data_IF_274403012800
#
_entry.id   IF_274403012800
#
_cell.length_a   1.000
_cell.length_b   1.000
_cell.length_c   1.000
_cell.angle_alpha   90.00
_cell.angle_beta   90.00
_cell.angle_gamma   90.00
#
_symmetry.space_group_name_H-M   'P 1'
#
loop_
_entity.id
_entity.type
_entity.pdbx_description
1 polymer ?
2 polymer ?
3 polymer ?
4 polymer ?
5 water ?
#
loop_
_entity_poly.entity_id
_entity_poly.type
_entity_poly.pdbx_seq_one_letter_code
_entity_poly.pdbx_strand_id
1 'polydeoxyribonucleotide' '(DA)(DA)(DT)(DC)(DT)(DT)(DT)(DC)(DC)(DC)(DA)(DC)(DG)(DG)(DT)' ?
2 'polydeoxyribonucleotide' '(DT)(DT)(DA)(DC)(DC)(DG)(DT)(DG)(DG)(DG)(DA)(DA)(DA)(DG)(DA)' ?
#
# COMPACT_ATOMS: atom_id res chain seq x y z
N UNK C 1 -18.60 -33.04 12.16
CA UNK C 1 -17.27 -33.55 11.88
C UNK C 1 -16.38 -32.50 11.13
N UNK C 2 -15.05 -32.45 11.41
CA UNK C 2 -14.20 -31.42 10.77
C UNK C 2 -14.26 -31.36 9.24
N UNK C 3 -14.06 -30.15 8.66
CA UNK C 3 -14.05 -30.04 7.19
C UNK C 3 -12.89 -30.76 6.50
N UNK C 4 -13.10 -31.08 5.21
CA UNK C 4 -12.16 -31.76 4.33
C UNK C 4 -10.86 -30.99 4.20
N UNK C 5 -9.76 -31.69 4.48
CA UNK C 5 -8.40 -31.21 4.33
C UNK C 5 -8.10 -31.17 2.83
N UNK C 6 -7.21 -30.26 2.40
CA UNK C 6 -6.80 -30.15 0.99
C UNK C 6 -6.15 -31.45 0.51
N UNK C 7 -6.54 -31.97 -0.65
CA UNK C 7 -5.91 -33.17 -1.20
C UNK C 7 -4.75 -32.73 -2.13
N UNK C 8 -3.88 -33.68 -2.48
CA UNK C 8 -2.75 -33.49 -3.38
C UNK C 8 -3.26 -33.15 -4.80
N UNK C 9 -4.38 -33.78 -5.19
CA UNK C 9 -5.04 -33.52 -6.47
C UNK C 9 -5.59 -32.07 -6.50
N UNK C 10 -6.31 -31.63 -5.42
CA UNK C 10 -6.88 -30.27 -5.31
C UNK C 10 -5.77 -29.21 -5.35
N UNK C 11 -4.61 -29.48 -4.70
CA UNK C 11 -3.44 -28.63 -4.72
C UNK C 11 -2.85 -28.55 -6.14
N UNK C 12 -2.75 -29.69 -6.85
CA UNK C 12 -2.24 -29.70 -8.23
C UNK C 12 -3.15 -28.88 -9.15
N UNK C 13 -4.49 -28.97 -8.95
CA UNK C 13 -5.49 -28.23 -9.72
C UNK C 13 -5.27 -26.76 -9.53
N UNK C 14 -5.11 -26.35 -8.25
CA UNK C 14 -4.80 -24.98 -7.86
C UNK C 14 -3.47 -24.50 -8.49
N UNK C 15 -2.35 -25.24 -8.30
CA UNK C 15 -1.05 -24.83 -8.85
C UNK C 15 -1.05 -24.60 -10.37
N UNK C 16 -1.92 -25.32 -11.09
CA UNK C 16 -2.10 -25.19 -12.54
C UNK C 16 -3.03 -24.01 -12.84
N UNK C 17 -4.24 -23.95 -12.23
CA UNK C 17 -5.29 -22.93 -12.43
C UNK C 17 -5.00 -21.53 -11.80
N UNK C 18 -4.60 -21.47 -10.50
CA UNK C 18 -4.22 -20.30 -9.65
C UNK C 18 -5.17 -19.08 -9.64
N UNK C 19 -6.47 -19.28 -9.44
CA UNK C 19 -7.40 -18.16 -9.36
C UNK C 19 -7.48 -17.52 -7.97
N UNK C 20 -6.39 -16.90 -7.48
CA UNK C 20 -6.31 -16.27 -6.14
C UNK C 20 -7.22 -15.05 -5.93
N UNK C 21 -7.75 -14.86 -4.70
CA UNK C 21 -8.52 -13.67 -4.32
C UNK C 21 -7.62 -12.79 -3.47
N UNK C 22 -7.36 -11.55 -3.93
CA UNK C 22 -6.51 -10.65 -3.16
C UNK C 22 -7.32 -9.48 -2.62
N UNK C 23 -7.01 -9.05 -1.39
CA UNK C 23 -7.58 -7.88 -0.74
C UNK C 23 -6.41 -6.92 -0.45
N UNK C 24 -6.46 -5.72 -1.02
CA UNK C 24 -5.47 -4.63 -0.87
C UNK C 24 -6.09 -3.48 -0.08
N UNK C 25 -5.34 -2.87 0.85
CA UNK C 25 -5.75 -1.70 1.63
C UNK C 25 -4.63 -0.67 1.53
N UNK C 26 -4.87 0.39 0.79
CA UNK C 26 -3.92 1.49 0.61
C UNK C 26 -4.41 2.60 1.51
N UNK C 27 -3.56 3.05 2.42
CA UNK C 27 -3.94 4.05 3.43
C UNK C 27 -2.73 4.90 3.79
N UNK C 28 -2.95 5.99 4.53
CA UNK C 28 -1.87 6.83 5.03
C UNK C 28 -1.32 6.21 6.31
N UNK C 29 -0.06 6.53 6.65
CA UNK C 29 0.68 6.03 7.82
C UNK C 29 0.47 6.80 9.12
N UNK C 30 -0.14 7.98 9.03
CA UNK C 30 -0.43 8.82 10.19
C UNK C 30 -1.88 9.32 10.07
N UNK C 31 -2.48 9.77 11.17
CA UNK C 31 -3.84 10.33 11.19
C UNK C 31 -3.99 11.31 12.32
N UNK C 32 -4.55 12.48 12.05
CA UNK C 32 -4.77 13.47 13.09
C UNK C 32 -6.07 13.14 13.82
N UNK C 33 -6.06 13.22 15.14
CA UNK C 33 -7.26 12.89 15.91
C UNK C 33 -8.28 14.04 15.93
N UNK C 34 -9.57 13.69 16.14
CA UNK C 34 -10.71 14.61 16.23
C UNK C 34 -11.10 14.75 17.68
N UNK C 35 -11.26 16.00 18.14
CA UNK C 35 -11.72 16.28 19.52
C UNK C 35 -13.21 16.65 19.53
N UNK C 36 -13.88 16.33 20.64
CA UNK C 36 -15.30 16.58 20.83
C UNK C 36 -16.15 15.90 19.78
N UNK C 37 -17.01 16.70 19.12
CA UNK C 37 -17.93 16.22 18.07
C UNK C 37 -17.46 16.50 16.62
N UNK C 38 -16.22 16.99 16.42
CA UNK C 38 -15.72 17.26 15.07
C UNK C 38 -15.31 15.96 14.38
N UNK C 39 -15.14 16.00 13.05
CA UNK C 39 -14.68 14.91 12.20
C UNK C 39 -13.54 15.43 11.33
N UNK C 40 -12.32 14.94 11.58
CA UNK C 40 -11.11 15.26 10.84
C UNK C 40 -10.79 14.01 10.01
N UNK C 41 -11.31 14.03 8.80
CA UNK C 41 -11.21 12.95 7.83
C UNK C 41 -9.78 12.51 7.45
N UNK C 42 -9.59 11.18 7.32
CA UNK C 42 -8.33 10.61 6.86
C UNK C 42 -8.18 11.04 5.40
N UNK C 43 -7.07 11.72 5.09
CA UNK C 43 -6.66 12.27 3.80
C UNK C 43 -5.21 11.78 3.57
N UNK C 44 -4.93 10.97 2.53
CA UNK C 44 -5.87 10.47 1.52
C UNK C 44 -6.89 9.45 2.09
N UNK C 45 -8.11 9.38 1.53
CA UNK C 45 -9.08 8.41 2.04
C UNK C 45 -8.59 6.97 1.80
N UNK C 46 -8.69 6.06 2.81
CA UNK C 46 -8.22 4.68 2.59
C UNK C 46 -8.95 4.03 1.43
N UNK C 47 -8.22 3.28 0.60
CA UNK C 47 -8.77 2.60 -0.57
C UNK C 47 -8.61 1.11 -0.42
N UNK C 48 -9.65 0.36 -0.73
CA UNK C 48 -9.68 -1.11 -0.66
C UNK C 48 -9.83 -1.62 -2.10
N UNK C 49 -8.99 -2.55 -2.52
CA UNK C 49 -9.06 -3.17 -3.85
C UNK C 49 -9.29 -4.67 -3.72
N UNK C 50 -10.08 -5.23 -4.64
CA UNK C 50 -10.38 -6.64 -4.77
C UNK C 50 -9.67 -7.05 -6.06
N UNK C 51 -8.42 -7.51 -5.93
CA UNK C 51 -7.48 -7.91 -6.99
C UNK C 51 -7.44 -9.41 -7.22
N UNK C 52 -6.91 -9.78 -8.39
CA UNK C 52 -6.77 -11.17 -8.77
C UNK C 52 -7.96 -11.66 -9.56
N UNK C 53 -7.77 -12.79 -10.26
CA UNK C 53 -8.78 -13.42 -11.10
C UNK C 53 -9.75 -14.26 -10.25
N UNK C 54 -9.44 -14.43 -8.98
CA UNK C 54 -10.25 -15.24 -8.06
C UNK C 54 -11.63 -14.71 -7.78
N UNK C 55 -11.82 -13.39 -7.85
CA UNK C 55 -13.14 -12.76 -7.62
C UNK C 55 -14.14 -13.17 -8.68
N UNK C 56 -13.73 -13.22 -9.97
CA UNK C 56 -14.59 -13.65 -11.08
C UNK C 56 -14.88 -15.14 -10.99
N UNK C 57 -13.87 -15.93 -10.64
CA UNK C 57 -13.96 -17.39 -10.49
C UNK C 57 -14.90 -17.73 -9.33
N UNK C 58 -14.85 -16.95 -8.20
CA UNK C 58 -15.74 -17.12 -7.04
C UNK C 58 -17.17 -16.74 -7.44
N UNK C 59 -17.34 -15.58 -8.14
CA UNK C 59 -18.65 -15.09 -8.64
C UNK C 59 -19.36 -16.15 -9.48
N UNK C 60 -18.68 -16.69 -10.53
CA UNK C 60 -19.17 -17.72 -11.44
C UNK C 60 -19.52 -19.01 -10.70
N UNK C 61 -18.69 -19.43 -9.72
CA UNK C 61 -18.93 -20.62 -8.91
C UNK C 61 -20.27 -20.48 -8.16
N UNK C 62 -20.47 -19.33 -7.46
CA UNK C 62 -21.68 -19.02 -6.69
C UNK C 62 -22.92 -18.99 -7.56
N UNK C 63 -22.81 -18.38 -8.74
CA UNK C 63 -23.91 -18.30 -9.70
C UNK C 63 -24.27 -19.68 -10.26
N UNK C 64 -23.27 -20.51 -10.63
CA UNK C 64 -23.50 -21.88 -11.10
C UNK C 64 -24.13 -22.71 -9.95
N UNK C 65 -23.77 -22.39 -8.69
CA UNK C 65 -24.30 -23.03 -7.47
C UNK C 65 -25.69 -22.47 -7.07
N UNK C 66 -26.25 -21.57 -7.88
CA UNK C 66 -27.58 -21.01 -7.68
C UNK C 66 -27.68 -19.68 -6.99
N UNK C 67 -26.75 -18.75 -7.25
CA UNK C 67 -26.80 -17.41 -6.66
C UNK C 67 -27.19 -16.41 -7.73
N UNK C 68 -27.92 -15.36 -7.33
CA UNK C 68 -28.24 -14.24 -8.21
C UNK C 68 -26.97 -13.36 -8.27
N UNK C 69 -26.91 -12.33 -9.14
CA UNK C 69 -25.71 -11.49 -9.19
C UNK C 69 -25.61 -10.57 -7.97
N UNK C 70 -26.74 -10.35 -7.28
CA UNK C 70 -26.83 -9.56 -6.05
C UNK C 70 -26.23 -10.36 -4.88
N UNK C 71 -26.50 -11.68 -4.84
CA UNK C 71 -26.01 -12.60 -3.82
C UNK C 71 -24.53 -12.93 -4.01
N UNK C 72 -24.07 -12.93 -5.26
CA UNK C 72 -22.68 -13.21 -5.58
C UNK C 72 -21.81 -11.95 -5.46
N UNK C 73 -22.42 -10.79 -5.24
CA UNK C 73 -21.71 -9.51 -5.11
C UNK C 73 -20.96 -9.40 -3.77
N UNK C 74 -19.62 -9.20 -3.74
CA UNK C 74 -18.92 -8.99 -2.44
C UNK C 74 -19.29 -7.63 -1.77
N UNK C 75 -19.54 -7.64 -0.46
CA UNK C 75 -19.91 -6.47 0.34
C UNK C 75 -18.75 -6.13 1.31
N UNK C 76 -18.50 -4.83 1.52
CA UNK C 76 -17.44 -4.36 2.41
C UNK C 76 -17.90 -3.23 3.33
N UNK C 77 -17.28 -3.16 4.51
CA UNK C 77 -17.48 -2.19 5.57
C UNK C 77 -16.12 -1.90 6.15
N UNK C 78 -15.84 -0.63 6.46
CA UNK C 78 -14.54 -0.22 7.00
C UNK C 78 -14.74 0.63 8.25
N UNK C 79 -13.82 0.49 9.17
CA UNK C 79 -13.81 1.24 10.41
C UNK C 79 -12.51 1.14 11.16
N UNK C 80 -12.45 1.82 12.29
CA UNK C 80 -11.32 1.80 13.22
C UNK C 80 -11.40 0.45 13.93
N UNK C 81 -10.34 -0.34 13.80
CA UNK C 81 -10.22 -1.65 14.40
C UNK C 81 -10.22 -1.58 15.92
N UNK C 82 -10.80 -2.63 16.57
CA UNK C 82 -10.92 -2.75 18.03
C UNK C 82 -11.54 -1.47 18.67
N UNK C 83 -12.69 -1.04 18.15
CA UNK C 83 -13.34 0.18 18.67
C UNK C 83 -14.87 0.13 18.67
N UNK C 84 -15.46 0.88 19.63
CA UNK C 84 -16.90 1.06 19.77
C UNK C 84 -17.46 1.97 18.64
N UNK C 85 -16.54 2.66 17.91
CA UNK C 85 -16.81 3.54 16.76
C UNK C 85 -17.45 2.74 15.61
N UNK C 86 -18.42 3.36 14.93
CA UNK C 86 -19.22 2.77 13.85
C UNK C 86 -18.49 2.52 12.51
N UNK C 87 -18.87 1.43 11.84
CA UNK C 87 -18.36 1.02 10.54
C UNK C 87 -19.18 1.65 9.44
N UNK C 88 -18.52 1.91 8.31
CA UNK C 88 -19.13 2.55 7.14
C UNK C 88 -19.03 1.65 5.93
N UNK C 89 -20.12 1.55 5.17
CA UNK C 89 -20.17 0.75 3.97
C UNK C 89 -19.33 1.30 2.82
N UNK C 90 -18.70 0.39 2.09
CA UNK C 90 -17.95 0.73 0.88
C UNK C 90 -18.80 0.31 -0.33
N UNK C 91 -18.96 1.17 -1.36
CA UNK C 91 -19.73 0.76 -2.55
C UNK C 91 -18.85 0.05 -3.60
N UNK C 92 -18.97 -1.30 -3.69
CA UNK C 92 -18.19 -2.10 -4.66
C UNK C 92 -19.00 -2.56 -5.89
N UNK C 93 -20.26 -2.12 -6.02
CA UNK C 93 -21.13 -2.43 -7.14
C UNK C 93 -20.59 -1.80 -8.46
N UNK C 94 -20.12 -2.67 -9.35
CA UNK C 94 -19.61 -2.30 -10.67
C UNK C 94 -18.17 -1.83 -10.76
N UNK C 95 -17.41 -1.89 -9.63
CA UNK C 95 -16.00 -1.49 -9.53
C UNK C 95 -15.27 -2.54 -8.68
N UNK C 96 -13.92 -2.59 -8.77
CA UNK C 96 -13.10 -3.53 -7.99
C UNK C 96 -12.40 -2.80 -6.81
N UNK C 97 -12.81 -1.54 -6.55
CA UNK C 97 -12.26 -0.71 -5.48
C UNK C 97 -13.27 0.29 -4.96
N UNK C 98 -13.00 0.82 -3.76
CA UNK C 98 -13.74 1.89 -3.14
C UNK C 98 -12.89 2.61 -2.12
N UNK C 99 -13.04 3.95 -2.04
CA UNK C 99 -12.33 4.78 -1.05
C UNK C 99 -13.30 5.04 0.10
N UNK C 100 -12.75 5.22 1.31
CA UNK C 100 -13.51 5.55 2.50
C UNK C 100 -13.22 7.02 2.77
N UNK C 101 -14.09 7.92 2.30
CA UNK C 101 -13.89 9.37 2.32
C UNK C 101 -14.21 10.04 3.64
N UNK C 102 -15.01 9.37 4.49
CA UNK C 102 -15.41 10.01 5.74
C UNK C 102 -14.98 9.26 7.01
N UNK C 103 -13.75 8.73 7.05
CA UNK C 103 -13.22 8.05 8.25
C UNK C 103 -12.51 9.07 9.14
N UNK C 104 -12.59 8.87 10.45
CA UNK C 104 -11.97 9.74 11.44
C UNK C 104 -11.73 8.99 12.76
N UNK C 105 -10.79 9.44 13.61
CA UNK C 105 -10.54 8.80 14.89
C UNK C 105 -10.79 9.81 16.01
N UNK C 106 -11.70 9.47 16.92
CA UNK C 106 -12.06 10.33 18.06
C UNK C 106 -11.06 10.24 19.21
N UNK C 107 -10.95 11.31 20.05
CA UNK C 107 -10.09 11.37 21.26
C UNK C 107 -10.56 10.37 22.32
N UNK C 108 -11.79 9.84 22.19
CA UNK C 108 -12.33 8.78 23.05
C UNK C 108 -11.42 7.54 22.97
N UNK C 109 -10.78 7.30 21.79
CA UNK C 109 -9.80 6.21 21.62
C UNK C 109 -8.49 6.76 22.19
N UNK C 110 -7.94 6.09 23.20
CA UNK C 110 -6.72 6.58 23.85
C UNK C 110 -5.45 5.91 23.31
N UNK C 111 -5.60 5.08 22.27
CA UNK C 111 -4.46 4.41 21.63
C UNK C 111 -3.59 5.39 20.81
N UNK C 112 -2.29 5.12 20.78
CA UNK C 112 -1.34 5.96 20.07
C UNK C 112 -1.24 5.51 18.60
N UNK C 113 -1.77 4.32 18.32
CA UNK C 113 -1.78 3.68 17.03
C UNK C 113 -2.97 2.75 16.90
N UNK C 114 -3.38 2.51 15.65
CA UNK C 114 -4.55 1.69 15.33
C UNK C 114 -4.38 1.11 13.95
N UNK C 115 -5.33 0.28 13.59
CA UNK C 115 -5.42 -0.33 12.30
C UNK C 115 -6.83 -0.15 11.80
N UNK C 116 -6.99 -0.06 10.48
CA UNK C 116 -8.31 -0.03 9.87
C UNK C 116 -8.77 -1.47 9.80
N UNK C 117 -10.08 -1.65 9.83
CA UNK C 117 -10.66 -2.98 9.81
C UNK C 117 -11.64 -3.02 8.69
N UNK C 118 -11.43 -3.95 7.75
CA UNK C 118 -12.31 -4.11 6.60
C UNK C 118 -13.04 -5.42 6.78
N UNK C 119 -14.35 -5.32 7.05
CA UNK C 119 -15.24 -6.47 7.23
C UNK C 119 -15.89 -6.78 5.87
N UNK C 120 -15.69 -8.02 5.39
CA UNK C 120 -16.21 -8.47 4.09
C UNK C 120 -17.10 -9.70 4.17
N UNK C 121 -18.09 -9.82 3.24
CA UNK C 121 -19.08 -10.92 3.11
C UNK C 121 -19.82 -10.84 1.77
N UNK C 122 -20.38 -11.95 1.24
CA UNK C 122 -21.10 -11.90 -0.04
C UNK C 122 -22.56 -11.53 0.18
N UNK C 123 -23.23 -11.06 -0.88
CA UNK C 123 -24.65 -10.64 -0.85
C UNK C 123 -25.65 -11.66 -0.31
N UNK C 124 -25.26 -12.94 -0.26
CA UNK C 124 -26.04 -14.07 0.31
C UNK C 124 -25.67 -14.35 1.81
N UNK C 125 -24.88 -13.43 2.45
CA UNK C 125 -24.40 -13.44 3.86
C UNK C 125 -23.25 -14.43 4.14
N UNK C 126 -22.61 -15.00 3.10
CA UNK C 126 -21.47 -15.88 3.31
C UNK C 126 -20.32 -14.99 3.78
N UNK C 127 -19.76 -15.28 4.96
CA UNK C 127 -18.68 -14.48 5.50
C UNK C 127 -17.34 -14.75 4.79
N UNK C 128 -16.62 -13.65 4.42
CA UNK C 128 -15.28 -13.69 3.82
C UNK C 128 -14.30 -13.53 5.00
N UNK C 129 -14.45 -12.43 5.73
CA UNK C 129 -13.61 -12.16 6.90
C UNK C 129 -13.31 -10.71 7.17
N UNK C 130 -12.36 -10.47 8.13
CA UNK C 130 -11.91 -9.16 8.58
C UNK C 130 -10.42 -8.95 8.24
N UNK C 131 -10.12 -7.97 7.39
CA UNK C 131 -8.75 -7.65 6.96
C UNK C 131 -8.30 -6.37 7.60
N UNK C 132 -7.15 -6.41 8.25
CA UNK C 132 -6.58 -5.23 8.90
C UNK C 132 -5.60 -4.47 8.01
N UNK C 133 -5.51 -3.16 8.15
CA UNK C 133 -4.55 -2.36 7.39
C UNK C 133 -3.21 -2.44 8.16
N UNK C 134 -2.18 -1.70 7.73
CA UNK C 134 -0.93 -1.63 8.49
C UNK C 134 -1.22 -0.63 9.66
N UNK C 135 -0.28 -0.51 10.61
CA UNK C 135 -0.41 0.33 11.79
C UNK C 135 -0.38 1.82 11.41
N UNK C 136 -1.36 2.57 11.92
CA UNK C 136 -1.48 4.00 11.68
C UNK C 136 -1.23 4.76 12.98
N UNK C 137 -0.29 5.72 12.95
CA UNK C 137 0.07 6.57 14.08
C UNK C 137 -0.94 7.71 14.30
N UNK C 138 -1.43 7.85 15.55
CA UNK C 138 -2.32 8.94 15.95
C UNK C 138 -1.46 10.16 16.29
N UNK C 139 -1.91 11.33 15.83
CA UNK C 139 -1.30 12.64 15.97
C UNK C 139 -2.34 13.53 16.61
N UNK C 140 -1.94 14.40 17.53
CA UNK C 140 -2.83 15.36 18.15
C UNK C 140 -3.02 16.49 17.10
N UNK C 141 -1.87 16.98 16.58
CA UNK C 141 -1.70 17.92 15.49
C UNK C 141 -0.21 18.02 15.19
N UNK C 142 0.21 18.28 13.92
CA UNK C 142 1.66 18.41 13.64
C UNK C 142 2.37 19.47 14.48
N UNK C 143 3.65 19.24 14.79
CA UNK C 143 4.53 20.16 15.54
C UNK C 143 4.92 21.34 14.65
N UNK C 144 5.07 22.54 15.25
CA UNK C 144 5.44 23.79 14.56
C UNK C 144 6.96 24.00 14.58
N UNK C 145 7.69 23.11 15.31
CA UNK C 145 9.13 23.09 15.44
C UNK C 145 9.75 22.11 14.43
N UNK C 146 11.04 22.30 14.12
CA UNK C 146 11.77 21.45 13.17
C UNK C 146 11.78 19.99 13.63
N UNK C 147 11.73 19.07 12.66
CA UNK C 147 11.68 17.64 12.90
C UNK C 147 13.09 17.04 13.12
N UNK C 148 13.27 16.26 14.18
CA UNK C 148 14.56 15.60 14.43
C UNK C 148 14.50 14.20 13.82
N UNK C 149 15.64 13.67 13.39
CA UNK C 149 15.70 12.34 12.80
C UNK C 149 15.55 11.19 13.82
N UNK C 150 15.40 11.54 15.13
CA UNK C 150 15.18 10.63 16.25
C UNK C 150 13.78 10.02 16.13
N UNK C 151 12.78 10.82 15.68
CA UNK C 151 11.39 10.38 15.47
C UNK C 151 11.26 9.97 14.00
N UNK C 152 11.78 8.77 13.65
CA UNK C 152 11.81 8.19 12.30
C UNK C 152 10.43 8.06 11.66
N UNK C 153 9.38 7.91 12.47
CA UNK C 153 8.00 7.74 12.03
C UNK C 153 7.35 9.05 11.55
N UNK C 154 7.94 10.20 11.93
CA UNK C 154 7.44 11.49 11.49
C UNK C 154 8.25 12.05 10.31
N UNK C 155 9.29 11.32 9.88
CA UNK C 155 10.19 11.62 8.76
C UNK C 155 9.80 10.78 7.53
N UNK C 156 10.42 11.07 6.38
CA UNK C 156 10.17 10.40 5.11
C UNK C 156 11.52 10.00 4.52
N UNK C 157 11.69 8.70 4.30
CA UNK C 157 12.91 8.14 3.75
C UNK C 157 12.82 8.04 2.25
N UNK C 158 13.97 8.20 1.58
CA UNK C 158 14.08 8.05 0.14
C UNK C 158 13.63 6.62 -0.23
N UNK C 159 12.87 6.52 -1.32
CA UNK C 159 12.38 5.25 -1.81
C UNK C 159 11.07 4.76 -1.24
N UNK C 160 10.43 5.57 -0.34
CA UNK C 160 9.13 5.25 0.26
C UNK C 160 8.00 5.95 -0.48
N UNK C 161 6.79 5.52 -0.21
CA UNK C 161 5.61 6.05 -0.86
C UNK C 161 4.93 7.16 -0.06
N UNK C 162 4.48 8.19 -0.77
CA UNK C 162 3.75 9.33 -0.21
C UNK C 162 2.56 9.65 -1.10
N UNK C 163 1.58 10.37 -0.55
CA UNK C 163 0.46 10.97 -1.27
C UNK C 163 0.67 12.47 -1.12
N UNK C 164 0.14 13.23 -2.07
CA UNK C 164 0.24 14.69 -2.04
C UNK C 164 -1.10 15.29 -2.31
N UNK C 165 -1.52 16.23 -1.48
CA UNK C 165 -2.81 16.86 -1.70
C UNK C 165 -2.80 18.36 -1.50
N UNK C 166 -3.74 19.00 -2.16
CA UNK C 166 -3.91 20.44 -2.07
C UNK C 166 -5.35 20.76 -1.71
N UNK C 167 -5.52 21.72 -0.78
CA UNK C 167 -6.83 22.19 -0.32
C UNK C 167 -6.89 23.72 -0.39
N UNK C 168 -7.99 24.24 -0.96
CA UNK C 168 -8.22 25.66 -1.12
C UNK C 168 -9.06 26.20 0.03
N UNK C 169 -8.53 27.21 0.72
CA UNK C 169 -9.14 27.96 1.82
C UNK C 169 -9.91 27.09 2.83
N UNK C 170 -9.26 26.00 3.32
CA UNK C 170 -9.80 25.10 4.35
C UNK C 170 -11.10 24.37 3.97
N UNK C 171 -11.37 24.19 2.66
CA UNK C 171 -12.60 23.53 2.28
C UNK C 171 -12.40 22.08 1.91
N UNK C 172 -13.08 21.18 2.66
CA UNK C 172 -13.03 19.73 2.40
C UNK C 172 -13.40 19.36 0.95
N UNK C 173 -14.33 20.11 0.34
CA UNK C 173 -14.83 19.87 -1.01
C UNK C 173 -13.74 20.18 -2.08
N UNK C 174 -12.76 21.00 -1.72
CA UNK C 174 -11.68 21.42 -2.63
C UNK C 174 -10.47 20.46 -2.65
N UNK C 175 -10.42 19.44 -1.78
CA UNK C 175 -9.31 18.49 -1.68
C UNK C 175 -9.05 17.80 -3.02
N UNK C 176 -7.81 17.87 -3.49
CA UNK C 176 -7.37 17.25 -4.73
C UNK C 176 -6.03 16.62 -4.53
N UNK C 177 -5.89 15.39 -4.97
CA UNK C 177 -4.71 14.56 -4.84
C UNK C 177 -4.00 14.39 -6.17
N UNK C 178 -2.66 14.46 -6.15
CA UNK C 178 -1.81 14.18 -7.30
C UNK C 178 -2.09 12.71 -7.65
N UNK C 179 -2.43 12.46 -8.92
CA UNK C 179 -2.84 11.16 -9.40
C UNK C 179 -2.48 11.06 -10.87
N UNK C 180 -2.28 9.83 -11.37
CA UNK C 180 -1.95 9.58 -12.76
C UNK C 180 -3.10 8.79 -13.36
N UNK C 181 -3.66 9.32 -14.46
CA UNK C 181 -4.76 8.70 -15.18
C UNK C 181 -4.53 8.93 -16.67
N UNK C 182 -4.67 7.86 -17.45
CA UNK C 182 -4.50 7.86 -18.90
C UNK C 182 -3.17 8.42 -19.36
N UNK C 183 -2.10 8.03 -18.66
CA UNK C 183 -0.74 8.46 -18.94
C UNK C 183 -0.41 9.88 -18.51
N UNK C 184 -1.38 10.59 -17.88
CA UNK C 184 -1.16 11.96 -17.46
C UNK C 184 -1.29 12.19 -15.98
N UNK C 185 -0.49 13.11 -15.44
CA UNK C 185 -0.60 13.57 -14.05
C UNK C 185 -1.78 14.53 -13.99
N UNK C 186 -2.63 14.41 -12.96
CA UNK C 186 -3.80 15.27 -12.75
C UNK C 186 -4.07 15.42 -11.25
N UNK C 187 -5.09 16.23 -10.88
CA UNK C 187 -5.44 16.52 -9.49
C UNK C 187 -6.86 15.98 -9.21
N UNK C 188 -6.93 14.74 -8.78
CA UNK C 188 -8.22 14.09 -8.59
C UNK C 188 -8.82 14.43 -7.28
N UNK C 189 -10.14 14.63 -7.26
CA UNK C 189 -10.85 14.86 -6.03
C UNK C 189 -11.35 13.50 -5.46
N UNK C 190 -11.25 12.43 -6.25
CA UNK C 190 -11.74 11.10 -5.82
C UNK C 190 -10.65 10.02 -5.68
N UNK C 191 -9.53 10.16 -6.40
CA UNK C 191 -8.45 9.16 -6.38
C UNK C 191 -7.12 9.79 -6.03
N UNK C 192 -6.21 8.99 -5.49
CA UNK C 192 -4.88 9.43 -5.12
C UNK C 192 -3.85 8.38 -5.51
N UNK C 193 -2.67 8.86 -5.90
CA UNK C 193 -1.55 8.02 -6.23
C UNK C 193 -0.63 7.88 -5.05
N UNK C 194 0.06 6.76 -4.97
CA UNK C 194 1.09 6.51 -3.96
C UNK C 194 2.34 6.68 -4.79
N UNK C 195 3.13 7.73 -4.51
CA UNK C 195 4.32 8.06 -5.30
C UNK C 195 5.60 7.77 -4.54
N UNK C 196 6.54 7.07 -5.17
CA UNK C 196 7.87 6.86 -4.60
C UNK C 196 8.55 8.24 -4.65
N UNK C 197 9.18 8.64 -3.55
CA UNK C 197 9.91 9.89 -3.50
C UNK C 197 11.38 9.50 -3.36
N UNK C 198 12.13 9.65 -4.46
CA UNK C 198 13.54 9.24 -4.48
C UNK C 198 14.47 10.41 -4.29
N UNK C 199 15.45 10.27 -3.40
CA UNK C 199 16.46 11.28 -3.20
C UNK C 199 17.50 11.17 -4.33
N UNK C 200 17.83 12.30 -4.97
CA UNK C 200 18.83 12.37 -6.04
C UNK C 200 19.94 13.24 -5.58
N UNK C 201 21.17 12.95 -6.05
CA UNK C 201 22.33 13.79 -5.78
C UNK C 201 22.11 15.08 -6.61
N UNK C 202 22.58 16.23 -6.10
CA UNK C 202 22.43 17.53 -6.79
C UNK C 202 22.96 17.56 -8.24
N UNK C 203 23.98 16.71 -8.57
CA UNK C 203 24.58 16.65 -9.89
C UNK C 203 23.92 15.66 -10.86
N UNK C 204 22.87 14.93 -10.40
CA UNK C 204 22.13 13.95 -11.20
C UNK C 204 21.36 14.63 -12.30
N UNK C 205 21.52 14.15 -13.52
CA UNK C 205 20.89 14.72 -14.71
C UNK C 205 19.44 14.31 -14.87
N UNK C 206 18.70 15.02 -15.72
CA UNK C 206 17.33 14.69 -16.09
C UNK C 206 17.38 13.48 -17.01
N UNK C 207 16.39 12.62 -16.87
CA UNK C 207 16.26 11.40 -17.65
C UNK C 207 15.26 10.47 -17.05
N UNK C 208 14.74 9.56 -17.86
CA UNK C 208 13.80 8.53 -17.46
C UNK C 208 14.53 7.52 -16.54
N UNK C 209 15.84 7.37 -16.76
CA UNK C 209 16.74 6.51 -16.00
C UNK C 209 17.54 7.40 -15.06
N UNK C 210 17.49 7.11 -13.76
CA UNK C 210 18.21 7.92 -12.78
C UNK C 210 18.75 7.09 -11.60
N UNK C 211 19.83 7.58 -10.94
CA UNK C 211 20.47 6.97 -9.77
C UNK C 211 19.85 7.56 -8.52
N UNK C 212 19.56 6.71 -7.52
CA UNK C 212 18.96 7.16 -6.24
C UNK C 212 19.92 7.06 -5.06
N UNK C 213 19.66 7.87 -4.04
CA UNK C 213 20.40 7.93 -2.78
C UNK C 213 19.52 7.40 -1.66
N UNK C 214 20.13 7.10 -0.52
CA UNK C 214 19.42 6.64 0.66
C UNK C 214 19.46 7.75 1.67
N UNK C 215 18.50 7.76 2.57
CA UNK C 215 18.42 8.76 3.61
C UNK C 215 17.06 9.41 3.73
N UNK C 216 16.92 10.27 4.72
CA UNK C 216 15.71 11.01 4.95
C UNK C 216 15.70 12.24 4.10
N UNK C 217 14.52 12.54 3.52
CA UNK C 217 14.32 13.69 2.66
C UNK C 217 14.34 14.94 3.55
N UNK C 218 15.05 15.96 3.09
CA UNK C 218 15.18 17.26 3.74
C UNK C 218 14.71 18.26 2.75
N UNK C 219 14.29 19.43 3.22
CA UNK C 219 13.92 20.49 2.28
C UNK C 219 15.20 20.92 1.55
N UNK C 220 15.09 21.18 0.24
CA UNK C 220 16.19 21.67 -0.59
C UNK C 220 16.99 20.62 -1.34
N UNK C 221 16.56 19.37 -1.20
CA UNK C 221 17.16 18.23 -1.86
C UNK C 221 16.41 17.96 -3.15
N UNK C 222 17.11 17.41 -4.14
CA UNK C 222 16.48 17.12 -5.41
C UNK C 222 15.80 15.78 -5.28
N UNK C 223 14.55 15.70 -5.73
CA UNK C 223 13.79 14.45 -5.60
C UNK C 223 13.11 14.09 -6.89
N UNK C 224 12.71 12.81 -6.98
CA UNK C 224 11.93 12.29 -8.10
C UNK C 224 10.64 11.69 -7.57
N UNK C 225 9.52 12.07 -8.17
CA UNK C 225 8.21 11.53 -7.82
C UNK C 225 7.82 10.60 -8.93
N UNK C 226 7.70 9.30 -8.60
CA UNK C 226 7.33 8.25 -9.55
C UNK C 226 6.07 7.56 -9.05
N UNK C 227 5.04 7.42 -9.92
CA UNK C 227 3.82 6.68 -9.60
C UNK C 227 4.19 5.22 -9.36
N UNK C 228 3.77 4.65 -8.23
CA UNK C 228 4.05 3.27 -7.85
C UNK C 228 3.34 2.25 -8.74
N UNK C 229 2.37 2.71 -9.55
CA UNK C 229 1.53 1.86 -10.39
C UNK C 229 1.90 1.97 -11.89
N UNK C 230 1.99 3.19 -12.41
CA UNK C 230 2.20 3.49 -13.82
C UNK C 230 3.65 3.71 -14.22
N UNK C 231 4.49 4.01 -13.23
CA UNK C 231 5.89 4.33 -13.48
C UNK C 231 6.07 5.72 -14.06
N UNK C 232 5.00 6.56 -14.07
CA UNK C 232 5.06 7.94 -14.57
C UNK C 232 5.81 8.83 -13.59
N UNK C 233 6.80 9.60 -14.10
CA UNK C 233 7.59 10.53 -13.31
C UNK C 233 7.48 11.96 -13.80
N UNK C 234 7.56 12.89 -12.86
CA UNK C 234 7.58 14.32 -13.11
C UNK C 234 9.07 14.69 -13.29
N UNK C 235 9.44 15.85 -13.88
CA UNK C 235 10.87 16.20 -13.96
C UNK C 235 11.50 16.30 -12.57
N UNK C 236 12.83 16.34 -12.49
CA UNK C 236 13.52 16.50 -11.20
C UNK C 236 12.92 17.72 -10.47
N UNK C 237 12.61 17.56 -9.20
CA UNK C 237 12.02 18.64 -8.41
C UNK C 237 12.90 18.92 -7.19
N UNK C 238 12.78 20.14 -6.63
CA UNK C 238 13.38 20.51 -5.35
C UNK C 238 12.22 20.66 -4.36
N UNK C 239 12.26 19.88 -3.28
CA UNK C 239 11.20 19.90 -2.28
C UNK C 239 11.50 21.07 -1.36
N UNK C 240 10.54 22.01 -1.24
CA UNK C 240 10.75 23.22 -0.44
C UNK C 240 9.70 23.40 0.63
N UNK C 241 10.11 23.97 1.75
CA UNK C 241 9.23 24.22 2.89
C UNK C 241 8.33 25.41 2.57
N UNK C 242 7.02 25.25 2.79
CA UNK C 242 6.02 26.28 2.60
C UNK C 242 5.76 26.95 3.96
N UNK C 243 5.89 28.28 3.99
CA UNK C 243 5.58 29.08 5.16
C UNK C 243 4.47 30.01 4.69
N UNK C 244 3.26 29.87 5.27
CA UNK C 244 2.05 30.62 4.88
C UNK C 244 1.76 30.35 3.39
N UNK C 245 1.97 31.32 2.47
CA UNK C 245 1.81 31.05 1.03
C UNK C 245 3.10 31.38 0.23
N UNK C 246 4.25 31.17 0.85
CA UNK C 246 5.57 31.36 0.24
C UNK C 246 6.34 30.04 0.31
N UNK C 247 7.31 29.82 -0.59
CA UNK C 247 8.23 28.68 -0.55
C UNK C 247 9.54 29.24 0.02
N UNK C 248 10.20 28.54 0.95
CA UNK C 248 11.46 28.99 1.58
C UNK C 248 12.63 28.35 0.82
N UNK C 249 13.52 29.14 0.26
CA UNK C 249 14.63 28.58 -0.54
C UNK C 249 15.81 28.07 0.29
N UNK C 250 15.92 28.53 1.55
CA UNK C 250 16.99 28.29 2.51
C UNK C 250 16.72 27.18 3.55
N UNK C 251 15.47 26.71 3.70
CA UNK C 251 15.15 25.63 4.67
C UNK C 251 15.76 24.31 4.20
N UNK C 252 16.43 23.60 5.12
CA UNK C 252 17.13 22.34 4.85
C UNK C 252 16.83 21.24 5.91
N UNK C 253 15.85 21.49 6.76
CA UNK C 253 15.48 20.57 7.84
C UNK C 253 14.77 19.31 7.29
N UNK C 254 14.69 18.23 8.09
CA UNK C 254 14.00 17.02 7.61
C UNK C 254 12.52 17.27 7.33
N UNK C 255 12.01 16.79 6.17
CA UNK C 255 10.60 16.88 5.80
C UNK C 255 9.77 16.03 6.80
N UNK C 256 8.70 16.61 7.38
CA UNK C 256 7.83 15.93 8.33
C UNK C 256 6.43 15.62 7.78
N UNK C 257 5.79 14.60 8.36
CA UNK C 257 4.44 14.16 8.04
C UNK C 257 3.46 15.32 8.11
N UNK C 258 2.60 15.45 7.09
CA UNK C 258 1.52 16.47 7.01
C UNK C 258 2.03 17.89 6.82
N UNK C 259 3.33 18.07 6.51
CA UNK C 259 3.85 19.42 6.27
C UNK C 259 3.44 19.91 4.92
N UNK C 260 3.36 21.22 4.77
CA UNK C 260 3.04 21.85 3.49
C UNK C 260 4.37 22.01 2.76
N UNK C 261 4.38 21.55 1.50
CA UNK C 261 5.51 21.44 0.57
C UNK C 261 5.26 22.16 -0.75
N UNK C 262 6.34 22.62 -1.38
CA UNK C 262 6.37 23.26 -2.69
C UNK C 262 7.39 22.49 -3.51
N UNK C 263 7.06 22.20 -4.77
CA UNK C 263 7.92 21.43 -5.64
C UNK C 263 8.43 22.27 -6.79
N UNK C 264 9.60 22.90 -6.54
CA UNK C 264 10.26 23.71 -7.55
C UNK C 264 10.75 22.78 -8.66
N UNK C 265 10.34 23.05 -9.88
CA UNK C 265 10.80 22.28 -11.03
C UNK C 265 12.21 22.73 -11.30
N UNK C 266 13.18 21.88 -10.94
CA UNK C 266 14.63 22.14 -11.04
C UNK C 266 15.05 22.74 -12.39
N UNK C 267 15.89 23.79 -12.31
CA UNK C 267 16.49 24.57 -13.41
C UNK C 267 15.45 25.25 -14.32
N UNK C 268 14.39 25.85 -13.71
CA UNK C 268 13.34 26.59 -14.44
C UNK C 268 13.37 28.02 -13.90
N UNK C 269 12.60 28.94 -14.51
CA UNK C 269 12.50 30.30 -13.99
C UNK C 269 11.37 30.32 -12.96
N UNK C 270 11.70 29.91 -11.71
CA UNK C 270 10.82 29.82 -10.53
C UNK C 270 9.49 29.06 -10.77
N UNK C 271 9.50 27.98 -11.58
CA UNK C 271 8.29 27.22 -11.86
C UNK C 271 8.03 26.17 -10.77
N UNK C 272 6.82 26.19 -10.19
CA UNK C 272 6.40 25.26 -9.12
C UNK C 272 5.27 24.35 -9.56
N UNK C 273 5.37 23.04 -9.20
CA UNK C 273 4.32 22.03 -9.46
C UNK C 273 3.02 22.60 -8.89
N UNK C 274 1.99 22.71 -9.73
CA UNK C 274 0.77 23.43 -9.39
C UNK C 274 -0.49 22.81 -9.99
N UNK C 275 -1.64 22.95 -9.30
CA UNK C 275 -2.90 22.50 -9.92
C UNK C 275 -3.75 23.70 -10.39
N UNK C 276 -4.60 23.48 -11.40
CA UNK C 276 -5.55 24.44 -11.97
C UNK C 276 -6.77 23.61 -12.33
N UNK C 277 -7.68 23.46 -11.35
CA UNK C 277 -8.86 22.58 -11.40
C UNK C 277 -8.34 21.13 -11.37
N UNK C 278 -8.70 20.28 -12.36
CA UNK C 278 -8.22 18.89 -12.41
C UNK C 278 -6.88 18.82 -13.18
N UNK C 279 -6.38 19.96 -13.62
CA UNK C 279 -5.18 20.01 -14.42
C UNK C 279 -3.93 20.26 -13.57
N UNK C 280 -2.82 19.57 -13.89
CA UNK C 280 -1.49 19.72 -13.27
C UNK C 280 -0.62 20.52 -14.24
N UNK C 281 -0.08 21.64 -13.74
CA UNK C 281 0.74 22.57 -14.51
C UNK C 281 1.97 22.92 -13.68
N UNK C 282 2.75 23.87 -14.17
CA UNK C 282 3.86 24.50 -13.48
C UNK C 282 3.52 26.03 -13.51
N UNK C 283 3.58 26.69 -12.38
CA UNK C 283 3.20 28.10 -12.30
C UNK C 283 4.32 28.87 -11.68
N UNK C 284 4.73 29.97 -12.36
CA UNK C 284 5.83 30.81 -11.91
C UNK C 284 5.53 31.54 -10.63
N UNK C 285 6.46 31.43 -9.67
CA UNK C 285 6.36 32.14 -8.39
C UNK C 285 6.77 33.62 -8.58
N UNK C 286 6.35 34.48 -7.65
CA UNK C 286 6.61 35.92 -7.61
C UNK C 286 7.68 36.17 -6.55
N UNK C 287 8.67 37.06 -6.79
CA UNK C 287 9.67 37.31 -5.75
C UNK C 287 9.03 37.99 -4.54
N UNK C 288 9.54 37.67 -3.35
CA UNK C 288 9.03 38.25 -2.11
C UNK C 288 9.48 39.72 -1.92
N UNK C 289 8.59 40.59 -1.34
CA UNK C 289 8.99 41.99 -1.13
C UNK C 289 10.12 42.11 -0.09
N UNK C 290 11.28 42.63 -0.54
CA UNK C 290 12.52 42.89 0.24
C UNK C 290 13.23 41.60 0.74
N UNK C 291 12.84 40.40 0.23
CA UNK C 291 13.44 39.13 0.65
C UNK C 291 13.71 38.18 -0.51
N UNK C 292 14.96 37.70 -0.61
CA UNK C 292 15.42 36.79 -1.66
C UNK C 292 15.34 35.31 -1.23
N UNK C 293 15.29 35.06 0.08
CA UNK C 293 15.20 33.73 0.71
C UNK C 293 13.81 33.03 0.55
N UNK C 294 12.80 33.75 0.04
CA UNK C 294 11.45 33.20 -0.18
C UNK C 294 10.78 33.73 -1.44
N UNK C 295 9.87 32.92 -2.01
CA UNK C 295 9.10 33.21 -3.22
C UNK C 295 7.61 33.01 -2.94
N UNK C 296 6.73 33.88 -3.43
CA UNK C 296 5.27 33.81 -3.24
C UNK C 296 4.74 32.79 -4.24
N UNK C 297 4.01 31.77 -3.77
CA UNK C 297 3.53 30.71 -4.67
C UNK C 297 1.99 30.74 -4.90
N UNK C 298 1.56 30.13 -6.00
CA UNK C 298 0.16 30.02 -6.37
C UNK C 298 -0.63 29.09 -5.38
N UNK C 299 -1.94 29.34 -5.23
CA UNK C 299 -2.91 28.56 -4.42
C UNK C 299 -2.75 27.04 -4.62
N UNK C 300 -2.70 26.58 -5.89
CA UNK C 300 -2.52 25.18 -6.23
C UNK C 300 -1.11 24.61 -6.12
N UNK C 301 -0.14 25.40 -5.59
CA UNK C 301 1.25 24.99 -5.49
C UNK C 301 1.71 24.53 -4.05
N UNK C 302 0.86 24.62 -3.04
CA UNK C 302 1.17 24.06 -1.72
C UNK C 302 0.57 22.65 -1.68
N UNK C 303 1.39 21.67 -1.30
CA UNK C 303 1.01 20.27 -1.27
C UNK C 303 1.31 19.72 0.08
N UNK C 304 0.29 19.11 0.73
CA UNK C 304 0.48 18.41 2.00
C UNK C 304 1.06 17.01 1.61
N UNK C 305 2.16 16.62 2.27
CA UNK C 305 2.92 15.39 2.10
C UNK C 305 2.57 14.40 3.24
N UNK C 306 2.31 13.14 2.88
CA UNK C 306 1.97 12.13 3.88
C UNK C 306 2.37 10.75 3.38
N UNK C 307 3.14 10.04 4.17
CA UNK C 307 3.58 8.67 3.88
C UNK C 307 2.39 7.73 3.87
N UNK C 308 2.37 6.83 2.87
CA UNK C 308 1.31 5.86 2.72
C UNK C 308 1.86 4.44 2.86
N UNK C 309 0.94 3.50 3.10
CA UNK C 309 1.27 2.09 3.29
C UNK C 309 0.29 1.20 2.55
N UNK C 310 0.59 -0.08 2.49
CA UNK C 310 -0.27 -1.06 1.85
C UNK C 310 -0.28 -2.36 2.62
N UNK C 311 -1.49 -2.85 2.93
CA UNK C 311 -1.72 -4.18 3.49
C UNK C 311 -2.26 -5.02 2.31
N UNK C 312 -1.76 -6.23 2.15
CA UNK C 312 -2.17 -7.11 1.05
C UNK C 312 -2.39 -8.51 1.61
N UNK C 313 -3.47 -9.17 1.18
CA UNK C 313 -3.82 -10.54 1.64
C UNK C 313 -4.30 -11.35 0.49
N UNK C 314 -3.75 -12.58 0.32
CA UNK C 314 -4.12 -13.49 -0.76
C UNK C 314 -4.61 -14.84 -0.21
N UNK C 315 -5.73 -15.30 -0.74
CA UNK C 315 -6.39 -16.54 -0.35
C UNK C 315 -7.14 -17.20 -1.52
N UNK C 316 -7.41 -18.52 -1.37
CA UNK C 316 -8.14 -19.34 -2.34
C UNK C 316 -8.83 -20.48 -1.57
N UNK C 317 -10.07 -20.76 -1.91
CA UNK C 317 -10.84 -21.84 -1.32
C UNK C 317 -10.42 -23.15 -2.03
N UNK C 318 -9.30 -23.73 -1.59
CA UNK C 318 -8.68 -24.95 -2.14
C UNK C 318 -9.58 -26.18 -2.20
N UNK C 319 -10.49 -26.32 -1.21
CA UNK C 319 -11.48 -27.40 -1.11
C UNK C 319 -12.90 -26.82 -1.16
N UNK C 320 -13.07 -25.70 -1.85
CA UNK C 320 -14.37 -25.03 -1.96
C UNK C 320 -14.78 -24.21 -0.75
N UNK C 321 -16.03 -23.69 -0.72
CA UNK C 321 -16.47 -22.83 0.41
C UNK C 321 -16.35 -23.46 1.79
N UNK C 322 -15.94 -22.63 2.79
CA UNK C 322 -15.77 -23.03 4.20
C UNK C 322 -16.54 -22.12 5.14
N UNK C 323 -16.93 -22.66 6.31
CA UNK C 323 -17.68 -21.97 7.35
C UNK C 323 -16.85 -20.84 7.97
N UNK C 324 -15.64 -21.16 8.38
CA UNK C 324 -14.72 -20.24 9.02
C UNK C 324 -14.30 -19.10 8.06
N UNK C 325 -14.18 -17.83 8.50
CA UNK C 325 -13.68 -16.78 7.61
C UNK C 325 -12.27 -17.15 7.11
N UNK C 326 -11.86 -16.62 5.95
CA UNK C 326 -10.52 -16.88 5.39
C UNK C 326 -9.47 -16.14 6.21
N UNK C 327 -9.92 -15.21 7.07
CA UNK C 327 -9.09 -14.36 7.91
C UNK C 327 -8.79 -14.96 9.32
N UNK C 328 -7.67 -14.58 9.95
CA UNK C 328 -6.60 -13.67 9.50
C UNK C 328 -5.74 -14.35 8.44
N UNK C 329 -5.48 -13.64 7.33
CA UNK C 329 -4.71 -14.21 6.23
C UNK C 329 -3.21 -14.17 6.55
N UNK C 330 -2.52 -15.33 6.55
CA UNK C 330 -1.06 -15.30 6.80
C UNK C 330 -0.32 -14.66 5.61
N UNK C 331 0.67 -13.84 5.97
CA UNK C 331 1.56 -13.14 5.04
C UNK C 331 2.97 -13.66 5.35
N UNK C 332 3.73 -14.08 4.31
CA UNK C 332 5.12 -14.54 4.44
C UNK C 332 6.07 -13.46 3.87
N UNK C 333 6.90 -12.88 4.76
CA UNK C 333 7.90 -11.84 4.47
C UNK C 333 9.21 -12.46 3.94
N UNK C 334 9.72 -13.55 4.59
CA UNK C 334 10.98 -14.21 4.20
C UNK C 334 11.08 -15.70 4.55
N UNK C 335 12.15 -16.35 4.03
CA UNK C 335 12.50 -17.76 4.24
C UNK C 335 13.99 -17.90 4.61
N UNK C 336 14.30 -18.65 5.69
CA UNK C 336 15.65 -18.93 6.20
C UNK C 336 15.99 -20.44 6.35
N UNK C 337 17.32 -20.79 6.45
CA UNK C 337 17.96 -22.12 6.61
C UNK C 337 18.00 -22.88 5.28
N UNK C 343 18.97 -33.05 9.67
CA UNK C 343 17.63 -32.82 9.11
C UNK C 343 17.43 -31.33 8.72
N UNK C 344 17.22 -31.07 7.41
CA UNK C 344 17.03 -29.74 6.79
C UNK C 344 15.67 -29.11 7.13
N UNK C 345 15.72 -27.88 7.63
CA UNK C 345 14.57 -27.10 8.07
C UNK C 345 14.46 -25.81 7.29
N UNK C 346 13.24 -25.32 7.12
CA UNK C 346 12.96 -24.04 6.46
C UNK C 346 12.17 -23.18 7.46
N UNK C 347 12.67 -21.98 7.76
CA UNK C 347 11.98 -21.08 8.70
C UNK C 347 11.26 -20.00 7.91
N UNK C 348 10.00 -19.78 8.26
CA UNK C 348 9.12 -18.78 7.62
C UNK C 348 8.95 -17.62 8.58
N UNK C 349 9.14 -16.39 8.10
CA UNK C 349 8.95 -15.20 8.92
C UNK C 349 7.79 -14.39 8.33
N UNK C 350 6.82 -14.03 9.18
CA UNK C 350 5.67 -13.27 8.68
C UNK C 350 4.63 -12.86 9.68
N UNK C 351 3.38 -12.82 9.24
CA UNK C 351 2.27 -12.39 10.11
C UNK C 351 1.10 -13.36 9.99
N UNK C 352 0.27 -13.40 11.04
CA UNK C 352 -0.99 -14.14 11.14
C UNK C 352 -0.88 -15.66 10.99
N UNK C 353 0.27 -16.23 11.38
CA UNK C 353 0.46 -17.68 11.40
C UNK C 353 -0.34 -18.27 12.59
N UNK C 354 -0.91 -19.45 12.40
CA UNK C 354 -1.74 -20.15 13.38
C UNK C 354 -1.37 -21.65 13.39
N UNK C 355 -1.71 -22.40 14.48
CA UNK C 355 -1.35 -23.84 14.52
C UNK C 355 -2.05 -24.72 13.47
N UNK C 356 -3.12 -24.22 12.85
CA UNK C 356 -3.87 -24.97 11.85
C UNK C 356 -3.32 -24.80 10.43
N UNK C 357 -2.10 -24.26 10.28
CA UNK C 357 -1.44 -24.11 9.00
C UNK C 357 -0.37 -25.17 8.79
N UNK C 358 -0.21 -25.63 7.54
CA UNK C 358 0.82 -26.56 7.09
C UNK C 358 1.52 -25.94 5.87
N UNK C 359 2.85 -26.02 5.83
CA UNK C 359 3.65 -25.53 4.70
C UNK C 359 3.66 -26.64 3.67
N UNK C 360 3.37 -26.30 2.39
CA UNK C 360 3.41 -27.21 1.25
C UNK C 360 4.50 -26.76 0.28
N UNK C 361 5.25 -27.73 -0.23
CA UNK C 361 6.29 -27.54 -1.24
C UNK C 361 5.69 -28.23 -2.47
N UNK C 362 5.25 -27.47 -3.46
CA UNK C 362 4.50 -28.01 -4.59
C UNK C 362 3.24 -28.69 -4.05
N UNK C 363 3.01 -29.94 -4.47
CA UNK C 363 1.89 -30.77 -4.02
C UNK C 363 2.29 -31.63 -2.81
N UNK C 364 3.44 -31.34 -2.19
CA UNK C 364 3.97 -32.11 -1.06
C UNK C 364 3.81 -31.36 0.26
N UNK C 365 3.03 -31.94 1.18
CA UNK C 365 2.76 -31.39 2.50
C UNK C 365 3.90 -31.72 3.47
N UNK C 366 4.47 -30.68 4.10
CA UNK C 366 5.62 -30.77 5.02
C UNK C 366 5.23 -30.71 6.51
N UNK C 367 6.08 -31.31 7.38
CA UNK C 367 5.91 -31.37 8.82
C UNK C 367 6.16 -29.96 9.28
N UNK C 368 5.12 -29.32 9.85
CA UNK C 368 5.13 -27.93 10.26
C UNK C 368 5.11 -27.78 11.79
N UNK C 369 5.92 -26.85 12.31
CA UNK C 369 6.01 -26.52 13.72
C UNK C 369 5.72 -25.04 13.89
N UNK C 370 4.61 -24.74 14.55
CA UNK C 370 4.15 -23.41 14.85
C UNK C 370 4.87 -22.93 16.12
N UNK C 371 5.43 -21.70 16.06
CA UNK C 371 6.13 -21.06 17.17
C UNK C 371 5.25 -19.94 17.71
N UNK C 372 4.97 -18.95 16.84
CA UNK C 372 4.12 -17.80 17.14
C UNK C 372 3.47 -17.34 15.83
N UNK C 373 2.67 -16.28 15.90
CA UNK C 373 2.04 -15.70 14.71
C UNK C 373 3.01 -15.13 13.69
N UNK C 374 4.32 -15.03 14.04
CA UNK C 374 5.35 -14.46 13.16
C UNK C 374 6.43 -15.45 12.73
N UNK C 375 6.42 -16.66 13.32
CA UNK C 375 7.41 -17.70 13.04
C UNK C 375 6.85 -19.09 12.88
N UNK C 376 7.41 -19.80 11.92
CA UNK C 376 7.06 -21.16 11.59
C UNK C 376 8.29 -21.88 11.08
N UNK C 377 8.43 -23.13 11.47
CA UNK C 377 9.52 -23.97 11.03
C UNK C 377 8.93 -25.17 10.31
N UNK C 378 9.62 -25.67 9.30
CA UNK C 378 9.12 -26.84 8.62
C UNK C 378 10.25 -27.72 8.11
N UNK C 379 10.00 -29.02 8.10
CA UNK C 379 10.92 -30.03 7.63
C UNK C 379 10.84 -30.07 6.10
N UNK C 380 11.96 -29.69 5.41
CA UNK C 380 12.11 -29.72 3.96
C UNK C 380 11.94 -31.18 3.48
N UNK C 381 10.97 -31.47 2.55
CA UNK C 381 10.84 -32.85 2.04
C UNK C 381 12.11 -33.28 1.30
N UNK C 382 12.42 -34.57 1.35
CA UNK C 382 13.57 -35.12 0.63
C UNK C 382 13.30 -34.93 -0.87
N UNK C 383 14.37 -34.78 -1.67
CA UNK C 383 14.27 -34.62 -3.12
C UNK C 383 13.46 -35.78 -3.79
N UNK C 384 13.37 -36.96 -3.09
CA UNK C 384 12.56 -38.16 -3.46
C UNK C 384 11.09 -37.80 -3.73
N UNK C 385 10.56 -36.83 -2.94
CA UNK C 385 9.18 -36.33 -2.99
C UNK C 385 8.85 -35.70 -4.33
N UNK C 386 9.85 -35.15 -5.04
CA UNK C 386 9.69 -34.52 -6.36
C UNK C 386 10.35 -35.27 -7.55
N UNK C 387 11.42 -36.07 -7.29
CA UNK C 387 12.10 -36.89 -8.30
C UNK C 387 12.34 -38.26 -7.67
N UNK C 388 11.48 -39.23 -8.03
CA UNK C 388 11.32 -40.57 -7.46
C UNK C 388 12.61 -41.31 -7.02
N UNK C 389 13.64 -41.36 -7.86
CA UNK C 389 14.86 -42.09 -7.49
C UNK C 389 16.11 -41.26 -7.61
N UNK C 390 16.23 -40.22 -6.78
CA UNK C 390 17.39 -39.34 -6.91
C UNK C 390 18.50 -39.56 -5.87
N UNK C 391 18.12 -39.80 -4.59
CA UNK C 391 19.07 -40.03 -3.48
C UNK C 391 19.85 -38.76 -3.09
N UNK C 392 20.08 -37.84 -4.05
CA UNK C 392 20.73 -36.53 -3.90
C UNK C 392 20.22 -35.60 -5.01
N UNK C 393 20.51 -34.30 -4.91
CA UNK C 393 20.11 -33.31 -5.91
C UNK C 393 21.03 -33.34 -7.13
N UNK C 394 20.58 -34.03 -8.21
CA UNK C 394 21.28 -34.16 -9.50
C UNK C 394 21.28 -32.83 -10.25
N UNK C 395 20.10 -32.21 -10.39
CA UNK C 395 19.85 -30.95 -11.10
C UNK C 395 19.01 -30.05 -10.19
N UNK C 396 19.13 -28.70 -10.28
CA UNK C 396 18.30 -27.82 -9.42
C UNK C 396 16.79 -28.01 -9.65
N UNK C 397 16.02 -28.14 -8.54
CA UNK C 397 14.57 -28.36 -8.57
C UNK C 397 13.89 -27.24 -7.77
N UNK C 398 13.14 -26.39 -8.46
CA UNK C 398 12.42 -25.27 -7.85
C UNK C 398 10.97 -25.69 -7.59
N UNK C 399 10.46 -25.40 -6.37
CA UNK C 399 9.08 -25.74 -5.99
C UNK C 399 8.41 -24.52 -5.31
N UNK C 400 7.12 -24.20 -5.57
CA UNK C 400 6.49 -23.10 -4.82
C UNK C 400 6.26 -23.46 -3.34
N UNK C 401 6.27 -22.42 -2.47
CA UNK C 401 6.04 -22.52 -1.02
C UNK C 401 4.65 -21.93 -0.77
N UNK C 402 3.75 -22.74 -0.22
CA UNK C 402 2.38 -22.31 0.00
C UNK C 402 1.97 -22.66 1.42
N UNK C 403 1.14 -21.83 2.03
CA UNK C 403 0.59 -22.07 3.35
C UNK C 403 -0.84 -22.58 3.13
N UNK C 404 -1.21 -23.66 3.83
CA UNK C 404 -2.51 -24.31 3.68
C UNK C 404 -3.13 -24.53 5.06
N UNK C 405 -4.41 -24.12 5.22
CA UNK C 405 -5.19 -24.28 6.45
C UNK C 405 -5.87 -25.67 6.43
N UNK C 406 -6.16 -26.23 7.63
CA UNK C 406 -6.78 -27.57 7.79
C UNK C 406 -8.13 -27.73 7.09
N UNK C 407 -8.82 -26.60 6.76
CA UNK C 407 -10.11 -26.60 6.04
C UNK C 407 -9.93 -26.40 4.52
N UNK C 408 -8.69 -26.52 4.05
CA UNK C 408 -8.39 -26.41 2.63
C UNK C 408 -8.10 -25.03 2.08
N UNK C 409 -8.17 -23.97 2.89
CA UNK C 409 -7.86 -22.61 2.41
C UNK C 409 -6.36 -22.46 2.06
N UNK C 410 -6.08 -22.09 0.81
CA UNK C 410 -4.74 -21.90 0.28
C UNK C 410 -4.32 -20.43 0.31
N UNK C 411 -3.16 -20.16 0.93
CA UNK C 411 -2.57 -18.83 0.99
C UNK C 411 -1.21 -18.88 0.26
N UNK C 412 -1.20 -18.49 -1.02
CA UNK C 412 0.02 -18.47 -1.83
C UNK C 412 1.01 -17.42 -1.32
N UNK C 413 2.30 -17.65 -1.60
CA UNK C 413 3.40 -16.72 -1.35
C UNK C 413 4.09 -16.52 -2.70
N UNK C 414 4.78 -15.41 -2.90
CA UNK C 414 5.51 -15.21 -4.15
C UNK C 414 6.90 -15.87 -4.03
N UNK C 415 7.08 -16.66 -2.96
CA UNK C 415 8.31 -17.34 -2.61
C UNK C 415 8.38 -18.80 -3.05
N UNK C 416 9.55 -19.17 -3.58
CA UNK C 416 9.88 -20.53 -4.03
C UNK C 416 11.00 -21.07 -3.15
N UNK C 417 11.20 -22.39 -3.20
CA UNK C 417 12.30 -23.11 -2.55
C UNK C 417 12.95 -23.91 -3.66
N UNK C 418 14.30 -23.83 -3.74
CA UNK C 418 15.09 -24.52 -4.75
C UNK C 418 16.05 -25.50 -4.13
N UNK C 419 15.97 -26.76 -4.58
CA UNK C 419 16.85 -27.84 -4.18
C UNK C 419 18.11 -27.64 -4.99
N UNK C 420 19.17 -27.22 -4.31
CA UNK C 420 20.45 -26.89 -4.90
C UNK C 420 21.38 -28.11 -4.90
N UNK C 421 22.05 -28.39 -6.03
CA UNK C 421 22.95 -29.56 -6.08
C UNK C 421 24.22 -29.39 -5.23
N UNK C 422 24.83 -30.54 -4.83
CA UNK C 422 26.05 -30.66 -4.02
C UNK C 422 25.86 -30.21 -2.56
N UNK D 4 22.52 5.08 -13.08
CA UNK D 4 21.14 5.01 -13.54
C UNK D 4 20.58 3.61 -13.25
N UNK D 5 19.75 3.46 -12.18
CA UNK D 5 19.15 2.17 -11.82
C UNK D 5 17.62 2.20 -11.78
N UNK D 6 17.01 3.37 -11.45
CA UNK D 6 15.55 3.52 -11.44
C UNK D 6 15.04 3.89 -12.84
N UNK D 7 13.93 3.28 -13.26
CA UNK D 7 13.29 3.54 -14.56
C UNK D 7 11.92 4.19 -14.38
N UNK D 8 11.49 4.99 -15.39
CA UNK D 8 10.24 5.74 -15.41
C UNK D 8 9.85 6.24 -16.82
N UNK D 9 8.70 6.92 -16.93
CA UNK D 9 8.24 7.59 -18.14
C UNK D 9 8.04 9.03 -17.72
N UNK D 10 8.84 9.95 -18.29
CA UNK D 10 8.81 11.37 -18.01
C UNK D 10 7.51 11.99 -18.50
N UNK D 11 6.99 12.93 -17.71
CA UNK D 11 5.77 13.68 -18.01
C UNK D 11 6.05 15.11 -17.66
N UNK D 12 5.84 15.99 -18.64
CA UNK D 12 6.12 17.41 -18.48
C UNK D 12 4.85 18.24 -18.36
N UNK D 13 4.78 19.11 -17.32
CA UNK D 13 3.60 19.99 -17.20
C UNK D 13 3.78 21.28 -18.02
N UNK D 14 2.67 21.85 -18.52
CA UNK D 14 2.65 23.10 -19.29
C UNK D 14 2.90 24.28 -18.33
N UNK D 15 3.69 25.26 -18.79
CA UNK D 15 4.05 26.45 -18.02
C UNK D 15 3.05 27.60 -18.14
N UNK D 16 2.82 28.31 -17.01
CA UNK D 16 1.91 29.47 -16.89
C UNK D 16 2.54 30.53 -15.93
N UNK D 17 2.16 31.83 -16.07
CA UNK D 17 2.73 32.89 -15.22
C UNK D 17 1.77 34.05 -14.83
N UNK D 18 0.48 34.04 -15.25
CA UNK D 18 -0.47 35.12 -14.89
C UNK D 18 -0.13 36.47 -15.54
#
# INVERSE_FOLDING_TARGET
SPPKRLTREAMRNYLKERGDQTVLILHAKVAQKSYGNEKRFFCPPPCVYLMGSGWKKKKEQMERDGCSEQESQPCAFIGIGNSDQEMQQLNLEGKNYCTAKTLYISDSDKRKHFMLSVKMFYGNSDDIGVFLSKRIKVISKPSKKKQSLKNADLCIASGTKVALFNRLRSQTVSTRYLHVEGGNFHASSQQWGAFYIHLLDDDESEGEEFTVRDGYIHYGQTVKLVCSVTGMALPRLIIRKVDKQTALLDADDPVSQLHKCAFYLKDTERMYLCLSQERIIQFQATPCPKEQNKEMINDGASWTIISTDKAEYTFYEGMGPVLAPVTPVPVVESLQLNGGGDVAMLELTGQNFTPNLRVWFGDVEAETMYRCGESMLCVVPDISAFREGWRWVRQPVQVPVTLVRNDGVIYSTSLTFTYTPEP
ARRKREHSTLWFPEGFSL
#
